data_IF_881937427787
#
_entry.id   IF_881937427787
#
_cell.length_a   1.000
_cell.length_b   1.000
_cell.length_c   1.000
_cell.angle_alpha   90.00
_cell.angle_beta   90.00
_cell.angle_gamma   90.00
#
_symmetry.space_group_name_H-M   'P 1'
#
loop_
_entity.id
_entity.type
_entity.pdbx_description
1 polymer ?
#
# COMPACT_ATOMS: atom_id res chain seq x y z
N UNK A 1 3.16 -13.26 13.87
CA UNK A 1 2.33 -14.17 13.20
C UNK A 1 2.96 -15.09 13.01
N UNK A 2 1.74 -15.84 13.01
CA UNK A 2 1.29 -17.30 13.73
C UNK A 2 1.96 -18.37 12.35
N UNK A 3 2.19 -17.65 11.15
CA UNK A 3 2.87 -18.53 10.09
C UNK A 3 4.30 -17.95 9.74
N UNK A 4 4.64 -16.64 10.10
CA UNK A 4 5.47 -15.98 9.65
C UNK A 4 5.57 -15.27 8.31
N UNK A 5 4.12 -15.27 7.86
CA UNK A 5 4.17 -14.51 6.36
C UNK A 5 4.32 -13.31 6.33
N UNK A 6 4.96 -12.54 5.08
CA UNK A 6 4.93 -11.02 5.10
C UNK A 6 3.83 -10.80 3.90
N UNK A 7 3.62 -9.36 4.49
CA UNK A 7 2.31 -8.66 3.57
C UNK A 7 3.27 -7.50 3.27
N UNK A 8 3.09 -7.20 1.67
CA UNK A 8 3.83 -5.94 1.04
C UNK A 8 2.09 -6.01 0.47
N UNK A 9 1.66 -4.88 1.28
CA UNK A 9 0.60 -3.44 0.54
C UNK A 9 1.51 -2.70 -0.49
N UNK A 10 0.85 -2.68 -1.63
CA UNK A 10 0.90 -1.75 -3.02
C UNK A 10 -0.19 -0.80 -3.23
N UNK A 11 0.02 0.64 -2.80
CA UNK A 11 -0.79 1.77 -2.98
C UNK A 11 -0.49 2.69 -4.41
N UNK A 12 -1.10 2.65 -5.42
CA UNK A 12 -0.49 3.99 -6.71
C UNK A 12 -1.46 5.43 -5.96
N UNK A 13 -1.23 6.53 -6.01
CA UNK A 13 -2.01 7.76 -6.14
C UNK A 13 -1.74 8.79 -7.50
N UNK A 14 -2.95 9.39 -7.32
CA UNK A 14 -3.17 10.34 -8.23
C UNK A 14 -3.55 11.41 -7.85
N UNK A 15 -3.29 12.75 -6.93
CA UNK A 15 -4.63 13.79 -6.53
C UNK A 15 -5.81 12.82 -5.95
N UNK A 16 -5.18 12.66 -4.79
CA UNK A 16 -6.30 12.05 -3.24
C UNK A 16 -5.81 12.59 -2.42
N UNK A 17 -5.36 13.78 -2.34
CA UNK A 17 -5.55 14.27 -0.98
C UNK A 17 -6.15 14.48 -0.15
N UNK A 18 -7.31 14.75 -1.05
CA UNK A 18 -9.06 14.82 0.32
C UNK A 18 -8.84 13.13 1.16
N UNK A 19 -8.60 11.91 0.50
CA UNK A 19 -8.62 10.70 0.93
C UNK A 19 -7.40 10.07 1.52
N UNK A 20 -6.45 10.34 1.19
CA UNK A 20 -4.67 9.43 1.34
C UNK A 20 -4.79 9.31 2.48
N UNK A 21 -4.82 9.76 3.47
CA UNK A 21 -4.68 10.01 5.02
C UNK A 21 -5.50 8.76 5.56
N UNK A 22 -6.56 9.11 5.13
CA UNK A 22 -7.47 7.99 6.01
C UNK A 22 -7.29 6.55 5.45
N UNK A 23 -6.81 6.95 4.15
CA UNK A 23 -6.94 5.29 3.37
C UNK A 23 -5.13 4.66 3.94
N UNK A 24 -4.38 5.31 3.99
CA UNK A 24 -3.19 4.99 4.76
C UNK A 24 -3.70 4.76 5.72
N UNK A 25 -4.17 5.36 6.67
CA UNK A 25 -4.27 5.15 8.07
C UNK A 25 -5.44 3.72 8.48
N UNK A 26 -6.14 3.35 7.60
CA UNK A 26 -6.76 1.80 7.71
C UNK A 26 -5.92 1.28 7.24
N UNK A 27 -4.57 1.38 6.26
CA UNK A 27 -3.90 0.09 6.02
C UNK A 27 -2.87 -0.23 7.36
N UNK A 28 -2.00 1.33 8.28
CA UNK A 28 -1.50 0.73 9.23
C UNK A 28 -2.21 0.33 10.17
N UNK A 29 -3.49 0.38 10.46
CA UNK A 29 -4.21 0.47 11.70
C UNK A 29 -4.72 -1.35 11.37
N UNK A 30 -4.34 -2.29 10.55
CA UNK A 30 -4.79 -3.67 10.40
C UNK A 30 -4.39 -4.16 11.68
N UNK A 31 -5.36 -5.42 11.51
CA UNK A 31 -4.90 -6.43 13.14
C UNK A 31 -3.78 -7.20 12.53
N UNK A 32 -3.87 -7.59 10.93
CA UNK A 32 -2.44 -8.11 11.12
C UNK A 32 -1.83 -7.55 10.14
N UNK A 33 -0.29 -7.36 11.18
CA UNK A 33 0.59 -6.34 10.83
C UNK A 33 1.39 -6.26 9.14
N UNK A 34 1.54 -5.46 8.62
CA UNK A 34 2.11 -5.10 7.02
C UNK A 34 3.36 -4.83 7.51
N UNK A 35 4.00 -6.30 6.50
CA UNK A 35 5.39 -5.90 5.90
C UNK A 35 6.33 -4.60 5.90
N UNK A 36 5.52 -3.90 4.65
CA UNK A 36 5.85 -2.72 3.84
C UNK A 36 4.45 -1.83 3.16
N UNK A 37 4.72 -1.15 3.49
CA UNK A 37 3.66 -0.17 2.19
C UNK A 37 4.51 0.83 0.92
N UNK A 38 3.99 0.41 0.18
CA UNK A 38 4.78 0.78 -1.10
C UNK A 38 3.64 1.72 -1.72
N UNK A 39 4.02 2.81 -2.05
CA UNK A 39 2.90 3.80 -2.37
C UNK A 39 3.90 4.80 -3.47
N UNK A 40 3.32 4.48 -4.59
CA UNK A 40 3.57 5.12 -5.76
C UNK A 40 2.91 6.37 -6.29
N UNK A 41 3.31 7.55 -6.65
CA UNK A 41 2.63 8.50 -6.65
C UNK A 41 3.01 9.10 -8.07
N UNK A 42 1.66 8.96 -9.45
CA UNK A 42 1.78 9.70 -10.76
C UNK A 42 1.75 10.71 -10.63
N UNK A 43 2.67 11.84 -10.05
CA UNK A 43 2.95 12.93 -10.21
C UNK A 43 1.78 14.40 -9.72
N UNK A 44 1.26 13.59 -8.46
CA UNK A 44 0.16 14.79 -8.23
C UNK A 44 0.18 16.02 -8.18
N UNK A 45 -0.46 17.05 -7.89
CA UNK A 45 -0.57 18.45 -7.97
C UNK A 45 -1.66 19.54 -7.37
N UNK A 46 -1.83 18.47 -6.31
CA UNK A 46 -3.19 18.65 -4.87
C UNK A 46 -2.09 18.81 -3.74
N UNK A 47 -1.15 18.42 -3.16
CA UNK A 47 -0.55 18.08 -1.84
C UNK A 47 -0.37 16.63 -1.72
N UNK A 48 -1.05 15.72 -2.24
CA UNK A 48 -1.11 14.31 -1.95
C UNK A 48 0.52 13.84 -1.69
N UNK A 49 1.65 14.33 -2.51
CA UNK A 49 3.66 13.74 -2.62
C UNK A 49 3.99 14.16 -1.08
N UNK A 50 3.33 15.18 -0.58
CA UNK A 50 4.14 16.12 0.56
C UNK A 50 2.92 15.16 1.42
N UNK A 51 1.86 14.90 1.55
CA UNK A 51 1.44 14.09 2.52
C UNK A 51 2.31 12.79 2.89
N UNK A 52 2.99 11.97 1.88
CA UNK A 52 3.31 10.44 1.72
C UNK A 52 4.76 10.70 2.23
N UNK A 53 4.91 11.69 1.82
CA UNK A 53 6.87 12.09 2.27
C UNK A 53 6.54 12.43 3.77
N UNK A 54 5.77 12.70 4.72
CA UNK A 54 5.10 12.97 5.73
C UNK A 54 4.93 11.08 6.70
N UNK A 55 4.36 10.44 6.10
CA UNK A 55 4.09 9.16 6.49
C UNK A 55 5.14 8.27 6.24
N UNK A 56 6.04 8.41 4.63
CA UNK A 56 7.85 7.60 5.02
C UNK A 56 8.63 8.22 6.23
N UNK A 57 8.19 9.27 6.57
CA UNK A 57 9.49 10.21 7.75
C UNK A 57 8.68 9.27 9.13
N UNK A 58 7.13 9.34 9.27
CA UNK A 58 6.88 8.77 10.26
C UNK A 58 7.37 7.40 10.44
N UNK A 59 6.70 6.47 9.83
CA UNK A 59 7.08 4.73 9.62
C UNK A 59 8.29 4.71 9.31
N UNK A 60 8.90 3.98 9.47
CA UNK A 60 9.76 3.09 8.57
C UNK A 60 9.73 2.14 7.74
N UNK A 61 8.38 1.43 7.19
CA UNK A 61 8.06 0.21 6.74
C UNK A 61 7.21 0.97 5.81
N UNK A 62 6.86 2.35 6.07
CA UNK A 62 6.22 2.97 4.54
C UNK A 62 7.50 3.49 3.37
N UNK A 63 7.41 3.67 2.28
CA UNK A 63 8.16 3.27 0.94
C UNK A 63 7.14 4.31 0.26
N UNK A 64 7.79 5.44 -0.14
CA UNK A 64 7.03 6.28 -0.98
C UNK A 64 8.15 6.27 -2.40
N UNK A 65 7.66 6.45 -3.74
CA UNK A 65 8.43 6.66 -4.92
C UNK A 65 7.46 7.63 -5.72
N UNK A 66 8.38 8.64 -6.73
CA UNK A 66 7.79 9.25 -8.10
C UNK A 66 7.66 7.83 -8.83
N UNK A 67 6.77 7.80 -9.85
CA UNK A 67 6.55 7.01 -11.10
C UNK A 67 7.45 7.76 -11.70
N UNK A 68 8.45 7.00 -12.35
CA UNK A 68 9.32 7.11 -13.54
C UNK A 68 9.42 6.36 -14.45
N UNK A 69 8.41 5.84 -14.74
CA UNK A 69 8.08 4.09 -15.67
C UNK A 69 7.36 4.85 -16.68
N UNK A 70 6.91 5.71 -16.97
CA UNK A 70 5.71 6.46 -17.91
C UNK A 70 4.38 6.94 -17.40
N UNK A 71 3.63 7.17 -18.33
CA UNK A 71 2.01 7.82 -17.58
C UNK A 71 1.08 6.90 -17.81
N UNK A 72 -0.09 7.36 -16.65
CA UNK A 72 -0.76 6.43 -16.52
C UNK A 72 -0.99 5.03 -15.57
N UNK A 73 -2.19 4.77 -15.14
CA UNK A 73 -2.71 3.74 -14.05
C UNK A 73 -2.06 2.73 -13.87
N UNK A 74 -1.63 2.18 -15.31
CA UNK A 74 -1.28 1.18 -15.31
C UNK A 74 0.38 1.06 -15.46
N UNK A 75 0.91 1.95 -15.86
CA UNK A 75 2.38 1.86 -15.82
C UNK A 75 2.96 1.96 -14.41
N UNK A 76 2.18 2.92 -13.40
CA UNK A 76 2.45 3.43 -12.20
C UNK A 76 2.29 2.41 -10.85
N UNK A 77 1.23 1.69 -11.83
CA UNK A 77 0.46 0.11 -11.14
C UNK A 77 1.74 -1.07 -10.99
N UNK A 78 2.30 -1.15 -12.20
CA UNK A 78 3.24 -2.46 -12.63
C UNK A 78 4.59 -1.99 -11.96
N UNK A 79 5.28 -0.90 -11.81
CA UNK A 79 6.15 -0.47 -11.45
C UNK A 79 6.09 -0.64 -9.83
N UNK A 80 5.32 -0.39 -9.50
CA UNK A 80 5.13 -0.22 -8.12
C UNK A 80 4.66 -1.29 -7.66
N UNK A 81 4.66 -2.50 -7.71
CA UNK A 81 4.37 -4.21 -7.87
C UNK A 81 5.49 -4.70 -8.13
N UNK A 82 6.41 -4.37 -8.34
CA UNK A 82 7.84 -4.45 -8.54
C UNK A 82 8.62 -4.03 -7.54
N UNK A 83 8.34 -3.50 -6.65
CA UNK A 83 8.87 -3.03 -5.81
C UNK A 83 8.73 -3.94 -4.45
N UNK A 84 7.64 -4.49 -4.36
CA UNK A 84 7.02 -5.55 -3.14
C UNK A 84 8.30 -6.32 -2.89
N UNK A 85 8.51 -6.90 -1.72
CA UNK A 85 9.42 -8.05 -1.54
C UNK A 85 8.74 -8.78 0.00
N UNK A 86 7.59 -8.64 -0.05
CA UNK A 86 6.92 -9.73 0.99
C UNK A 86 6.19 -11.05 0.56
N UNK A 87 5.80 -11.78 1.21
CA UNK A 87 5.52 -13.27 0.97
C UNK A 87 4.07 -12.72 -0.06
N UNK A 88 3.24 -12.00 0.44
CA UNK A 88 2.08 -11.96 -0.27
C UNK A 88 2.40 -10.52 -0.63
N UNK A 89 1.20 -10.43 -1.73
CA UNK A 89 0.86 -8.73 -1.78
C UNK A 89 -0.56 -8.08 -1.72
N UNK A 90 -0.75 -7.38 -1.48
CA UNK A 90 -2.46 -6.68 -1.25
C UNK A 90 -2.31 -5.47 -1.95
N UNK A 91 -3.25 -5.27 -2.61
CA UNK A 91 -3.26 -4.15 -3.58
C UNK A 91 -4.46 -3.20 -3.10
N UNK A 92 -4.16 -2.00 -2.36
CA UNK A 92 -5.01 -0.34 -1.79
C UNK A 92 -5.23 -0.16 -3.10
N UNK A 93 -6.37 0.10 -3.91
CA UNK A 93 -6.92 1.12 -4.61
C UNK A 93 -7.02 2.30 -4.41
N UNK A 94 -6.86 3.45 -5.09
CA UNK A 94 -7.27 4.61 -4.29
C UNK A 94 -8.87 5.08 -4.03
N UNK A 95 -8.96 5.83 -2.68
CA UNK A 95 -9.79 6.06 -1.97
C UNK A 95 -10.29 4.59 -0.86
N UNK A 96 -9.69 3.75 -1.55
CA UNK A 96 -10.12 2.53 -0.79
C UNK A 96 -9.98 2.15 0.85
N UNK A 97 -10.73 2.99 1.36
CA UNK A 97 -10.81 2.68 3.48
C UNK A 97 -11.19 0.98 3.28
N UNK A 98 -9.72 0.64 4.30
CA UNK A 98 -10.09 -0.74 4.34
C UNK A 98 -10.92 -1.08 5.53
N UNK A 99 -11.88 -2.34 6.23
CA UNK A 99 -12.00 -2.80 6.99
C UNK A 99 -10.30 -3.20 7.85
N UNK A 100 -10.58 -3.24 9.16
CA UNK A 100 -9.76 -3.40 10.32
C UNK A 100 -8.97 -4.65 10.23
N UNK A 101 -9.88 -5.96 10.11
CA UNK A 101 -9.52 -7.49 9.62
C UNK A 101 -9.06 -7.81 8.48
N UNK A 102 -9.49 -7.38 7.92
CA UNK A 102 -9.13 -7.48 5.92
C UNK A 102 -8.14 -8.36 5.89
N UNK A 103 -7.05 -7.59 6.40
CA UNK A 103 -5.68 -8.59 5.19
C UNK A 103 -5.72 -10.03 6.51
N UNK A 104 -6.31 -9.87 7.48
CA UNK A 104 -6.48 -11.01 8.70
C UNK A 104 -7.01 -12.13 7.72
N UNK A 105 -8.17 -11.51 7.62
CA UNK A 105 -9.38 -12.92 7.11
C UNK A 105 -8.46 -13.18 5.62
N UNK A 106 -7.92 -12.24 4.67
CA UNK A 106 -7.15 -13.24 3.31
C UNK A 106 -6.32 -13.89 3.37
N UNK A 107 -4.92 -13.61 4.56
CA UNK A 107 -4.13 -14.28 4.90
C UNK A 107 -4.81 -15.88 5.65
N UNK A 108 -5.81 -15.93 6.10
CA UNK A 108 -5.87 -16.85 7.07
C UNK A 108 -6.85 -18.00 5.34
N UNK A 109 -7.88 -17.11 4.62
CA UNK A 109 -8.30 -17.77 3.24
C UNK A 109 -7.28 -18.71 2.62
N UNK A 110 -5.57 -17.56 2.46
CA UNK A 110 -4.92 -17.87 0.97
C UNK A 110 -4.43 -19.13 2.16
N UNK A 111 -3.94 -19.10 3.34
CA UNK A 111 -3.16 -19.86 4.10
C UNK A 111 -3.90 -21.39 3.97
N UNK A 112 -5.41 -21.47 3.56
CA UNK A 112 -6.17 -22.53 3.79
C UNK A 112 -5.81 -23.43 2.31
N UNK A 113 -5.94 -22.11 1.50
CA UNK A 113 -5.67 -22.66 -0.50
C UNK A 113 -4.62 -23.29 -0.57
N UNK A 114 -3.59 -22.39 0.10
CA UNK A 114 -1.81 -23.28 -0.56
C UNK A 114 -1.35 -24.19 0.14
N UNK A 115 -2.04 -24.67 1.23
CA UNK A 115 -1.46 -25.70 1.89
C UNK A 115 -1.94 -26.97 1.27
#
# INVERSE_FOLDING_TARGET
MKDGRTISVVMCTYNGVKFVEEQIESIIGQTYPIYELIIQDDHSTDGTWEVLQGYQRKYPFVKVYMNESGKGVNQNFFSAFYRATGDFIAISDQDDIWEPHKLEWQVQTIGDAWL
#
